data_IF_583424758541
#
_entry.id   IF_583424758541
#
_cell.length_a   1.000
_cell.length_b   1.000
_cell.length_c   1.000
_cell.angle_alpha   90.00
_cell.angle_beta   90.00
_cell.angle_gamma   90.00
#
_symmetry.space_group_name_H-M   'P 1'
#
loop_
_entity.id
_entity.type
_entity.pdbx_description
1 polymer ?
#
# COMPACT_ATOMS: atom_id res chain seq x y z
N UNK A 1 12.24 -8.20 -9.37
CA UNK A 1 11.69 -6.69 -10.09
C UNK A 1 12.98 -5.71 -10.44
N UNK A 2 13.10 -5.71 -11.24
CA UNK A 2 14.47 -4.62 -11.67
C UNK A 2 13.97 -3.16 -11.74
N UNK A 3 14.46 -2.25 -11.32
CA UNK A 3 14.28 -0.84 -11.24
C UNK A 3 12.98 -0.34 -11.36
N UNK A 4 12.28 -1.00 -10.51
CA UNK A 4 11.03 -0.25 -9.62
C UNK A 4 11.61 0.54 -8.55
N UNK A 5 11.03 1.72 -8.63
CA UNK A 5 11.15 2.53 -7.84
C UNK A 5 10.04 2.66 -6.13
N UNK A 6 8.93 1.84 -6.11
CA UNK A 6 7.85 2.02 -5.74
C UNK A 6 6.96 0.64 -6.35
N UNK A 7 6.03 0.49 -5.36
CA UNK A 7 4.92 -0.35 -5.39
C UNK A 7 3.24 0.29 -5.05
N UNK A 8 2.34 0.12 -5.77
CA UNK A 8 1.16 0.26 -5.27
C UNK A 8 0.45 -1.06 -4.81
N UNK A 9 -0.22 -1.58 -3.63
CA UNK A 9 -0.94 -2.50 -3.36
C UNK A 9 -2.36 -1.99 -3.79
N UNK A 10 -2.96 -2.82 -4.32
CA UNK A 10 -4.86 -2.25 -4.30
C UNK A 10 -5.51 -3.91 -3.60
N UNK A 11 -6.14 -3.85 -3.20
CA UNK A 11 -7.17 -4.92 -2.47
C UNK A 11 -8.39 -4.70 -1.98
N UNK A 12 -8.99 -5.20 -2.21
CA UNK A 12 -10.96 -5.30 -1.79
C UNK A 12 -10.54 -5.66 -0.07
N UNK A 13 -10.65 -5.16 0.86
CA UNK A 13 -10.93 -5.86 2.57
C UNK A 13 -12.71 -6.43 2.84
N UNK A 14 -13.00 -6.23 2.31
CA UNK A 14 -14.59 -7.21 2.02
C UNK A 14 -14.17 -8.26 1.68
N UNK A 15 -13.12 -8.87 0.74
CA UNK A 15 -12.88 -10.04 -0.04
C UNK A 15 -11.70 -10.59 1.11
N UNK A 16 -12.07 -11.68 2.10
CA UNK A 16 -11.32 -12.37 2.97
C UNK A 16 -10.33 -12.80 2.04
N UNK A 17 -10.13 -13.51 0.56
CA UNK A 17 -9.13 -13.82 -0.16
C UNK A 17 -8.01 -12.76 -0.59
N UNK A 18 -8.71 -11.47 -1.08
CA UNK A 18 -7.55 -10.63 -1.42
C UNK A 18 -7.17 -9.88 0.26
N UNK A 19 -7.83 -10.28 0.87
CA UNK A 19 -6.46 -9.90 2.49
C UNK A 19 -5.21 -10.91 2.58
N UNK A 20 -5.39 -11.80 2.14
CA UNK A 20 -4.38 -13.10 2.29
C UNK A 20 -3.46 -12.75 1.18
N UNK A 21 -3.98 -12.56 -0.31
CA UNK A 21 -3.15 -12.27 -1.44
C UNK A 21 -2.34 -11.11 -1.36
N UNK A 22 -2.93 -9.98 -0.70
CA UNK A 22 -1.93 -8.45 -0.74
C UNK A 22 -1.13 -8.90 0.53
N UNK A 23 -1.05 -9.81 1.27
CA UNK A 23 0.25 -10.33 1.98
C UNK A 23 0.79 -11.06 1.51
N UNK A 24 1.09 -11.77 0.42
CA UNK A 24 1.44 -12.45 -0.42
C UNK A 24 2.64 -11.62 -1.79
N UNK A 25 1.49 -11.19 -2.10
CA UNK A 25 1.88 -9.52 -2.79
C UNK A 25 3.28 -8.58 -2.19
N UNK A 26 3.26 -7.94 -0.77
CA UNK A 26 4.02 -7.90 -0.08
C UNK A 26 5.11 -8.17 0.26
N UNK A 27 5.18 -9.39 0.53
CA UNK A 27 6.13 -10.21 0.53
C UNK A 27 7.08 -10.39 -0.88
N UNK A 28 6.45 -10.62 -1.66
CA UNK A 28 6.86 -10.95 -2.91
C UNK A 28 7.59 -9.99 -3.55
N UNK A 29 6.57 -8.63 -3.91
CA UNK A 29 7.05 -7.29 -4.22
C UNK A 29 8.13 -6.12 -3.59
N UNK A 30 7.76 -6.70 -2.29
CA UNK A 30 8.57 -5.31 -1.26
C UNK A 30 9.29 -5.92 -0.54
N UNK A 31 9.20 -6.91 0.58
CA UNK A 31 10.51 -7.45 1.27
C UNK A 31 11.25 -8.38 0.78
N UNK A 32 10.73 -9.04 -0.41
CA UNK A 32 11.98 -9.89 -1.38
C UNK A 32 12.74 -9.11 -1.91
N UNK A 33 12.85 -8.14 -2.70
CA UNK A 33 13.40 -7.20 -3.14
C UNK A 33 14.18 -6.01 -2.14
N UNK A 34 13.43 -6.06 -1.04
CA UNK A 34 14.41 -5.47 -0.14
C UNK A 34 13.68 -3.44 -0.17
N UNK A 35 12.83 -3.33 -0.50
CA UNK A 35 12.72 -1.66 -0.97
C UNK A 35 11.97 -1.50 0.49
N UNK A 36 12.26 -0.69 0.05
CA UNK A 36 11.57 0.48 2.12
C UNK A 36 10.42 0.40 1.69
N UNK A 37 10.10 0.36 3.13
CA UNK A 37 8.47 0.71 3.32
C UNK A 37 7.96 1.81 2.79
N UNK A 38 8.42 2.87 2.55
CA UNK A 38 8.07 4.20 2.29
C UNK A 38 7.88 4.07 0.65
N UNK A 39 8.52 3.07 -0.07
CA UNK A 39 8.23 2.76 -1.46
C UNK A 39 7.18 1.71 -1.53
N UNK A 40 6.35 1.56 -0.38
CA UNK A 40 4.83 0.93 -0.92
C UNK A 40 3.94 1.80 -0.29
N UNK A 41 3.00 2.29 -0.65
CA UNK A 41 1.58 2.15 -0.73
C UNK A 41 0.89 0.86 -0.83
N UNK A 42 0.21 0.84 0.36
CA UNK A 42 -1.13 0.11 0.27
C UNK A 42 -2.67 1.09 0.26
N UNK A 43 -3.46 0.71 -0.55
CA UNK A 43 -4.91 0.79 -0.96
C UNK A 43 -6.16 0.03 -0.70
N UNK A 44 -6.33 0.19 0.39
CA UNK A 44 -7.93 -0.94 0.94
C UNK A 44 -8.86 -0.10 0.32
N UNK A 45 -9.45 -0.48 -0.97
CA UNK A 45 -11.00 -0.17 -1.97
C UNK A 45 -11.86 -1.15 -1.47
N UNK A 46 -13.07 -0.18 -0.98
CA UNK A 46 -14.51 -1.04 -0.90
C UNK A 46 -15.07 -0.10 -1.76
N UNK A 47 -16.25 -1.25 -2.27
CA UNK A 47 -17.16 -1.29 -3.14
C UNK A 47 -18.26 -0.59 -2.41
N UNK A 48 -18.49 -0.82 -0.90
CA UNK A 48 -19.40 -0.47 -0.31
C UNK A 48 -18.94 1.27 0.56
N UNK A 49 -19.52 2.38 0.57
CA UNK A 49 -18.97 3.30 1.43
C UNK A 49 -19.42 3.26 3.11
N UNK A 50 -20.06 2.05 3.42
CA UNK A 50 -20.16 1.33 4.86
C UNK A 50 -19.14 0.96 5.16
N UNK A 51 -18.64 1.20 6.64
CA UNK A 51 -16.69 0.82 6.83
C UNK A 51 -17.86 -1.17 7.28
N UNK A 52 -17.53 -1.88 6.36
CA UNK A 52 -17.38 -3.25 7.36
C UNK A 52 -16.84 -3.23 8.73
N UNK A 53 -17.62 -3.94 9.58
CA UNK A 53 -17.14 -4.39 11.10
C UNK A 53 -16.08 -5.45 10.94
N UNK A 54 -14.94 -4.89 10.75
CA UNK A 54 -13.50 -5.17 11.43
C UNK A 54 -13.17 -5.53 10.11
N UNK A 55 -12.65 -4.42 9.31
CA UNK A 55 -11.35 -5.01 8.24
C UNK A 55 -10.39 -5.29 9.29
N UNK A 56 -9.77 -6.16 9.66
CA UNK A 56 -8.39 -5.98 10.53
C UNK A 56 -7.39 -5.81 9.51
N UNK A 57 -6.31 -5.09 9.37
CA UNK A 57 -4.92 -5.07 8.94
C UNK A 57 -4.66 -6.20 8.73
N UNK A 58 -3.98 -6.48 7.19
CA UNK A 58 -3.51 -8.16 7.34
C UNK A 58 -2.11 -8.34 8.32
N UNK A 59 -2.21 -9.07 9.08
CA UNK A 59 -0.53 -8.80 9.73
C UNK A 59 0.75 -8.82 8.89
N UNK A 60 0.93 -9.38 7.96
CA UNK A 60 2.07 -9.02 6.74
C UNK A 60 2.14 -7.41 6.69
N UNK A 61 0.87 -6.71 7.08
CA UNK A 61 0.84 -5.46 6.86
C UNK A 61 0.83 -4.95 7.29
N UNK A 62 0.86 -5.11 8.74
CA UNK A 62 1.28 -4.19 10.11
C UNK A 62 2.58 -3.30 9.87
N UNK A 63 3.64 -3.41 9.25
CA UNK A 63 4.78 -2.48 9.16
C UNK A 63 4.40 -1.56 8.31
N UNK A 64 3.44 -1.33 7.55
CA UNK A 64 2.64 -0.65 7.04
C UNK A 64 1.53 0.51 7.35
N UNK A 65 1.13 0.34 8.48
CA UNK A 65 -0.10 0.68 9.56
C UNK A 65 -0.47 1.93 9.47
N UNK A 66 0.66 3.07 8.86
CA UNK A 66 0.41 4.37 8.67
C UNK A 66 0.47 4.80 7.48
N UNK A 67 1.09 3.73 6.39
CA UNK A 67 0.68 4.13 4.93
C UNK A 67 -0.36 3.23 3.79
N UNK A 68 -1.62 2.87 4.69
CA UNK A 68 -2.80 2.16 4.13
C UNK A 68 -4.10 3.14 3.86
N UNK A 69 -4.05 3.83 2.57
CA UNK A 69 -4.95 4.58 2.21
C UNK A 69 -6.66 3.75 2.15
N UNK A 70 -7.42 4.16 2.58
CA UNK A 70 -9.00 3.39 2.95
C UNK A 70 -9.62 4.69 2.29
N UNK A 71 -10.42 3.53 0.65
CA UNK A 71 -10.53 4.04 -0.38
C UNK A 71 -12.23 3.27 -0.54
N UNK A 72 -12.77 4.34 -1.29
CA UNK A 72 -14.16 4.15 -2.25
C UNK A 72 -14.31 4.61 -3.55
N UNK A 73 -15.66 4.29 -4.03
CA UNK A 73 -15.67 5.08 -5.48
C UNK A 73 -16.05 6.92 -5.35
N UNK A 74 -16.44 6.87 -3.77
CA UNK A 74 -15.96 8.73 -3.72
C UNK A 74 -14.86 8.94 -3.63
N UNK A 75 -13.82 8.40 -3.26
CA UNK A 75 -12.15 8.52 -2.90
C UNK A 75 -11.45 8.94 -3.56
N UNK A 76 -11.77 10.23 -4.84
CA UNK A 76 -10.95 10.36 -5.81
C UNK A 76 -9.85 11.91 -5.57
N UNK A 77 -10.56 12.26 -4.49
CA UNK A 77 -9.52 13.46 -4.09
C UNK A 77 -8.22 12.61 -3.05
N UNK A 78 -8.79 11.81 -2.31
CA UNK A 78 -7.89 10.90 -1.64
C UNK A 78 -6.69 10.32 -1.83
N UNK A 79 -7.47 9.48 -3.70
CA UNK A 79 -6.37 8.79 -4.10
C UNK A 79 -5.41 9.79 -5.10
N UNK A 80 -5.66 10.79 -5.56
CA UNK A 80 -4.86 11.70 -6.01
C UNK A 80 -3.90 12.26 -4.96
N UNK A 81 -4.37 12.90 -3.56
CA UNK A 81 -3.46 13.28 -2.89
C UNK A 81 -2.95 12.34 -2.14
N UNK A 82 -2.65 10.79 -2.24
CA UNK A 82 -2.06 9.81 -1.41
C UNK A 82 -1.46 9.34 -2.78
N UNK A 83 -1.36 9.98 -3.79
CA UNK A 83 -0.37 9.22 -5.10
C UNK A 83 0.59 10.43 -5.49
N UNK A 84 0.13 11.43 -4.74
CA UNK A 84 1.08 12.93 -4.73
C UNK A 84 2.31 12.48 -3.50
N UNK A 85 1.65 12.18 -2.42
CA UNK A 85 2.47 11.98 -1.20
C UNK A 85 3.58 10.01 -1.20
N UNK A 86 2.90 9.69 -2.25
CA UNK A 86 3.59 8.32 -1.99
C UNK A 86 4.55 8.87 -3.29
N UNK A 87 4.84 9.71 -4.11
CA UNK A 87 5.37 9.68 -5.10
C UNK A 87 6.91 10.76 -4.45
N UNK A 88 6.46 11.84 -3.56
CA UNK A 88 7.01 12.24 -2.23
C UNK A 88 8.03 11.16 -1.75
N UNK A 89 7.35 10.31 -0.77
CA UNK A 89 7.61 9.39 0.06
C UNK A 89 9.01 8.27 -0.78
N UNK A 90 8.49 7.83 -2.01
CA UNK A 90 9.22 7.27 -3.00
C UNK A 90 10.42 7.76 -3.48
N UNK A 91 10.69 8.78 -3.46
CA UNK A 91 11.83 10.14 -3.92
C UNK A 91 12.62 10.10 -2.75
N UNK A 92 12.40 10.31 -1.73
CA UNK A 92 12.93 10.31 -0.29
C UNK A 92 13.68 9.47 -0.18
N UNK A 93 12.87 7.88 -0.28
CA UNK A 93 13.85 6.67 -0.03
C UNK A 93 14.76 6.64 -0.67
N UNK A 94 14.59 6.45 -2.46
CA UNK A 94 15.15 6.46 -3.37
C UNK A 94 16.88 7.88 -3.04
N UNK A 95 16.87 8.75 -2.81
CA UNK A 95 17.55 9.92 -2.55
C UNK A 95 18.29 9.45 -1.06
N UNK A 96 17.96 8.51 -0.26
CA UNK A 96 18.16 8.38 1.01
C UNK A 96 19.29 6.71 0.47
N UNK A 97 18.74 5.95 -0.02
CA UNK A 97 19.85 4.88 -1.06
C UNK A 97 20.92 5.13 -1.71
N UNK A 98 20.65 6.36 -2.05
CA UNK A 98 22.33 6.66 -3.51
C UNK A 98 23.62 7.34 -2.04
N UNK A 99 22.68 7.83 -0.63
CA UNK A 99 23.87 8.54 -0.38
C UNK A 99 24.79 6.82 0.66
N UNK A 100 24.11 5.84 1.05
CA UNK A 100 24.81 4.83 1.64
C UNK A 100 25.47 4.46 0.75
#
# INVERSE_FOLDING_TARGET
>A
MKDVDGVMLVYNPEIPTHDIEVGIWFDQFVKRPKLDNRQCQVIAHRASPTPAPRSRLPPKLASLSGNILHTNFASVSQVITGFEDFLREVHQASMTQLRK
#
